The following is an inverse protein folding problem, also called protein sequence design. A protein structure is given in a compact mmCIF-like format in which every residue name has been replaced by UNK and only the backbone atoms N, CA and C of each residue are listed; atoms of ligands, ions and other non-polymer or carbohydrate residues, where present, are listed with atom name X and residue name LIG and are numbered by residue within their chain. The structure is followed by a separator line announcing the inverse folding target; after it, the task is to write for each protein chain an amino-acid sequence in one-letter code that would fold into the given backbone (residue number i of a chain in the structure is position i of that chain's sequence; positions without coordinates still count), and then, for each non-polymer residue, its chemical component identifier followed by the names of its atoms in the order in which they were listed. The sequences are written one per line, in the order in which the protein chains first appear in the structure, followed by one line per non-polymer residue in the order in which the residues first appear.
data_IF_116137816599
#
_entry.id   IF_116137816599
#
_cell.length_a   1.000
_cell.length_b   1.000
_cell.length_c   1.000
_cell.angle_alpha   90.00
_cell.angle_beta   90.00
_cell.angle_gamma   90.00
#
_symmetry.space_group_name_H-M   'P 1'
#
loop_
_entity.id
_entity.type
_entity.pdbx_description
1 polymer ?
#
# COMPACT_ATOMS: atom_id res chain seq x y z
N UNK A 1 -37.42 22.24 -14.00
CA UNK A 1 -37.78 22.00 -12.51
C UNK A 1 -37.57 20.72 -11.68
N UNK A 2 -37.05 19.47 -12.37
CA UNK A 2 -37.07 18.11 -11.72
C UNK A 2 -35.93 17.71 -11.42
N UNK A 3 -34.67 18.20 -12.39
CA UNK A 3 -33.16 18.11 -11.94
C UNK A 3 -33.09 18.63 -10.55
N UNK A 4 -33.49 19.24 -10.11
CA UNK A 4 -32.70 20.04 -8.99
C UNK A 4 -33.84 19.54 -7.48
N UNK A 5 -34.89 19.08 -7.65
CA UNK A 5 -35.23 17.98 -6.57
C UNK A 5 -34.72 16.65 -6.78
N UNK A 6 -33.82 15.86 -8.39
CA UNK A 6 -33.29 14.80 -8.09
C UNK A 6 -31.67 14.92 -7.48
N UNK A 7 -30.88 16.29 -7.15
CA UNK A 7 -29.60 16.31 -7.01
C UNK A 7 -30.14 16.90 -5.04
N UNK A 8 -31.15 17.05 -4.50
CA UNK A 8 -31.38 17.48 -3.64
C UNK A 8 -31.76 15.87 -2.74
N UNK A 9 -32.39 15.17 -3.18
CA UNK A 9 -32.48 13.65 -2.76
C UNK A 9 -31.33 12.80 -2.55
N UNK A 10 -30.47 13.11 -4.42
CA UNK A 10 -29.16 12.04 -3.88
C UNK A 10 -28.17 12.65 -2.61
N UNK A 11 -28.15 14.35 -2.77
CA UNK A 11 -27.65 15.09 -1.44
C UNK A 11 -27.79 14.08 0.07
N UNK A 12 -29.13 14.20 -0.01
CA UNK A 12 -29.57 13.73 1.79
C UNK A 12 -29.08 12.05 1.50
N UNK A 13 -29.04 11.51 0.79
CA UNK A 13 -28.45 9.83 0.93
C UNK A 13 -26.87 10.04 1.06
N UNK A 14 -26.27 11.03 0.09
CA UNK A 14 -25.06 10.91 0.06
C UNK A 14 -24.14 11.49 1.63
N UNK A 15 -24.98 12.54 1.89
CA UNK A 15 -24.97 12.99 3.78
C UNK A 15 -25.39 11.63 4.50
N UNK A 16 -26.09 10.86 4.34
CA UNK A 16 -26.30 9.30 5.30
C UNK A 16 -25.32 8.40 5.28
N UNK A 17 -24.78 8.20 4.09
CA UNK A 17 -23.70 7.72 4.28
C UNK A 17 -22.32 7.76 4.33
N UNK A 18 -21.86 9.72 4.14
CA UNK A 18 -20.63 10.09 4.24
C UNK A 18 -19.65 9.71 5.44
N UNK A 19 -20.55 8.98 6.56
CA UNK A 19 -19.26 8.62 7.47
C UNK A 19 -19.48 6.76 7.37
N UNK A 20 -19.82 6.28 6.19
CA UNK A 20 -19.83 4.87 6.07
C UNK A 20 -18.65 4.91 4.30
N UNK A 21 -18.29 5.98 4.15
CA UNK A 21 -17.19 6.30 3.37
C UNK A 21 -16.07 5.64 3.73
N UNK A 22 -15.41 5.06 3.61
CA UNK A 22 -14.04 4.17 4.74
C UNK A 22 -13.46 5.41 4.41
N UNK A 23 -12.75 6.22 5.26
CA UNK A 23 -11.69 7.07 5.72
C UNK A 23 -10.45 6.41 4.84
N UNK A 24 -9.53 7.05 3.35
CA UNK A 24 -8.21 6.63 3.08
C UNK A 24 -7.95 5.95 4.23
N UNK A 25 -7.72 5.08 4.29
CA UNK A 25 -6.41 4.45 5.18
C UNK A 25 -5.60 3.71 4.30
N UNK A 26 -4.20 4.11 4.94
CA UNK A 26 -3.08 3.72 4.58
C UNK A 26 -2.98 2.41 5.47
N UNK A 27 -3.39 0.92 4.55
CA UNK A 27 -3.21 -0.36 4.52
C UNK A 27 -1.61 -0.45 5.48
N UNK A 28 -1.42 -1.79 6.22
CA UNK A 28 -0.38 -1.98 6.58
C UNK A 28 0.29 -2.55 5.61
N UNK A 29 0.07 -2.89 4.36
CA UNK A 29 0.60 -3.40 3.13
C UNK A 29 1.20 -1.94 2.65
N UNK A 30 0.62 -0.94 2.77
CA UNK A 30 0.56 0.51 2.00
C UNK A 30 1.61 1.56 2.50
N UNK A 31 1.92 0.97 4.16
CA UNK A 31 2.71 1.93 4.80
C UNK A 31 3.95 1.19 4.71
N UNK A 32 4.20 0.33 5.07
CA UNK A 32 5.70 -0.48 4.49
C UNK A 32 6.20 -0.23 2.83
N UNK A 33 5.12 -0.04 2.36
CA UNK A 33 5.48 0.20 0.84
C UNK A 33 5.69 1.65 0.95
N UNK A 34 5.19 2.58 1.36
CA UNK A 34 5.44 4.06 1.55
C UNK A 34 7.10 4.35 2.25
N UNK A 35 7.40 3.28 3.12
CA UNK A 35 8.39 3.41 4.56
C UNK A 35 9.46 3.16 3.40
N UNK A 36 9.39 2.02 2.80
CA UNK A 36 10.31 1.35 1.56
C UNK A 36 11.02 2.04 0.45
N UNK A 37 9.99 2.68 -0.09
CA UNK A 37 9.58 3.40 -1.24
C UNK A 37 10.33 4.99 -1.39
N UNK A 38 9.67 5.35 -0.29
CA UNK A 38 10.14 7.48 0.20
C UNK A 38 10.73 7.61 0.93
N UNK A 39 12.13 7.28 0.77
CA UNK A 39 12.90 7.67 1.93
C UNK A 39 13.71 9.01 1.63
N UNK A 40 13.18 10.13 1.32
CA UNK A 40 13.09 11.28 1.48
C UNK A 40 12.68 11.63 2.83
N UNK A 41 13.71 13.03 3.36
CA UNK A 41 13.46 13.53 4.50
C UNK A 41 12.22 14.34 5.03
N UNK A 42 11.88 14.11 6.25
CA UNK A 42 10.43 14.80 6.00
C UNK A 42 11.16 16.31 6.29
N UNK A 43 10.07 17.00 5.33
CA UNK A 43 10.05 18.65 5.20
C UNK A 43 8.48 18.73 5.46
N UNK A 44 8.52 19.11 6.73
CA UNK A 44 7.24 20.03 6.94
C UNK A 44 6.20 19.14 7.59
N UNK A 45 6.55 18.45 8.55
CA UNK A 45 5.45 17.98 9.56
C UNK A 45 4.34 16.85 9.33
N UNK A 46 4.08 16.68 8.03
CA UNK A 46 3.43 15.80 7.00
C UNK A 46 3.67 14.68 6.52
N UNK A 47 4.65 13.68 6.93
CA UNK A 47 4.43 12.42 6.26
C UNK A 47 5.12 11.31 7.42
N UNK A 48 4.41 9.65 7.41
CA UNK A 48 4.40 9.21 8.26
C UNK A 48 5.65 8.21 8.32
N UNK A 49 6.58 8.53 7.24
CA UNK A 49 7.98 7.94 7.27
C UNK A 49 8.82 7.42 8.26
N UNK A 50 8.93 6.48 9.36
CA UNK A 50 9.83 6.59 10.14
C UNK A 50 11.09 5.36 9.05
N UNK A 51 12.28 6.26 9.47
CA UNK A 51 13.40 5.34 9.16
C UNK A 51 12.96 3.67 9.07
N UNK A 52 13.30 3.35 8.00
CA UNK A 52 13.27 1.93 7.35
C UNK A 52 14.19 1.42 8.51
N UNK A 53 13.96 0.48 9.81
CA UNK A 53 14.67 -0.75 10.34
C UNK A 53 15.43 -1.41 9.63
N UNK A 54 16.79 -1.52 9.39
CA UNK A 54 17.83 -2.39 8.29
C UNK A 54 17.47 -3.44 8.99
N UNK A 55 17.12 -3.77 10.31
CA UNK A 55 16.96 -4.97 10.86
C UNK A 55 15.60 -5.77 10.45
N UNK A 56 14.91 -5.33 9.93
CA UNK A 56 13.76 -5.75 9.73
C UNK A 56 13.13 -6.14 8.32
N UNK A 57 14.00 -5.12 7.41
CA UNK A 57 13.82 -5.63 5.65
C UNK A 57 15.24 -5.52 5.33
N UNK A 58 14.77 -6.78 4.36
CA UNK A 58 16.64 -7.32 3.73
C UNK A 58 16.48 -6.59 2.56
N UNK A 59 17.35 -5.92 2.26
CA UNK A 59 18.14 -4.54 0.91
C UNK A 59 18.93 -5.74 0.05
N UNK A 60 18.54 -5.56 -0.75
CA UNK A 60 19.46 -6.52 -1.99
C UNK A 60 20.10 -5.47 -3.40
N UNK A 61 20.83 -5.28 -3.75
CA UNK A 61 20.93 -4.55 -5.24
C UNK A 61 22.02 -5.65 -6.04
N UNK A 62 21.28 -5.87 -6.99
CA UNK A 62 21.92 -7.14 -8.33
C UNK A 62 23.39 -6.46 -8.69
N UNK A 63 23.15 -4.91 -8.12
CA UNK A 63 24.66 -4.43 -8.76
C UNK A 63 26.32 -4.49 -8.07
N UNK A 64 25.24 -4.93 -6.47
CA UNK A 64 26.39 -4.82 -5.92
C UNK A 64 26.68 -6.11 -5.33
N UNK A 65 27.76 -7.18 -5.46
CA UNK A 65 28.14 -8.56 -5.13
C UNK A 65 27.85 -8.53 -3.54
N UNK A 66 28.37 -7.52 -2.49
CA UNK A 66 28.20 -8.14 -1.37
C UNK A 66 27.76 -6.87 -0.51
N UNK A 67 27.04 -6.27 -0.58
CA UNK A 67 26.77 -4.54 -0.24
C UNK A 67 25.62 -5.05 1.16
N UNK A 68 25.94 -4.70 2.56
CA UNK A 68 25.18 -5.06 3.99
C UNK A 68 23.54 -3.70 3.28
N UNK A 69 22.80 -4.64 4.27
CA UNK A 69 21.23 -4.20 4.07
C UNK A 69 21.72 -2.44 4.56
N UNK A 70 22.44 -2.02 5.77
CA UNK A 70 22.52 -1.22 6.68
C UNK A 70 22.88 -0.13 5.15
N UNK A 71 24.44 -0.45 4.59
CA UNK A 71 24.91 0.33 3.18
C UNK A 71 23.93 0.90 2.23
N UNK A 72 22.98 0.08 2.09
CA UNK A 72 22.34 -0.19 0.62
C UNK A 72 20.88 1.33 1.22
N UNK A 73 20.74 1.46 2.45
CA UNK A 73 19.51 2.07 3.25
C UNK A 73 20.19 3.60 3.30
N UNK A 74 21.34 3.55 3.64
CA UNK A 74 22.42 5.09 3.33
C UNK A 74 21.98 5.24 2.08
N UNK A 75 22.28 4.44 1.20
CA UNK A 75 22.64 4.93 -0.55
C UNK A 75 21.57 5.52 -1.24
N UNK A 76 20.26 5.06 -0.37
CA UNK A 76 18.95 5.41 -1.18
C UNK A 76 18.51 6.60 -0.19
N UNK A 77 18.96 7.00 1.21
CA UNK A 77 17.97 8.26 1.95
C UNK A 77 18.39 9.52 0.39
N UNK A 78 17.04 10.01 1.08
CA UNK A 78 16.60 11.22 0.47
C UNK A 78 16.08 10.74 -1.16
N UNK A 79 15.98 9.65 -1.59
CA UNK A 79 14.97 9.79 -2.73
C UNK A 79 13.93 8.52 -2.68
N UNK A 80 13.06 8.76 -4.18
CA UNK A 80 11.93 8.31 -4.14
C UNK A 80 11.39 7.43 -5.55
N UNK A 81 11.43 6.09 -5.18
CA UNK A 81 11.98 5.74 -6.05
C UNK A 81 10.15 5.51 -7.68
N UNK A 82 10.65 5.11 -8.89
CA UNK A 82 9.77 6.25 -9.63
C UNK A 82 8.58 4.90 -10.30
N UNK A 83 9.71 3.81 -10.21
CA UNK A 83 9.60 2.51 -10.54
C UNK A 83 9.13 1.21 -9.67
N UNK A 84 7.89 0.83 -9.48
CA UNK A 84 8.36 0.16 -8.06
C UNK A 84 6.93 -1.16 -8.61
N UNK A 85 7.84 -2.64 -8.32
CA UNK A 85 6.98 -3.72 -8.52
C UNK A 85 6.83 -4.47 -6.73
N UNK A 86 5.50 -4.44 -6.00
CA UNK A 86 5.32 -4.57 -4.91
C UNK A 86 4.79 -6.32 -5.20
N UNK A 87 5.31 -7.24 -4.85
CA UNK A 87 4.85 -8.52 -4.83
C UNK A 87 4.64 -9.39 -3.36
N UNK A 88 3.35 -9.93 -3.50
CA UNK A 88 3.03 -10.73 -2.12
C UNK A 88 2.87 -11.79 -2.22
N UNK A 89 3.95 -12.52 -1.35
CA UNK A 89 4.12 -13.97 -1.38
C UNK A 89 3.24 -14.91 -0.62
N UNK A 90 1.69 -15.37 -1.11
CA UNK A 90 0.43 -15.95 -0.67
C UNK A 90 -0.64 -15.37 -1.64
N UNK A 91 -1.57 -14.85 -0.69
CA UNK A 91 -3.06 -14.54 -0.79
C UNK A 91 -3.34 -12.37 -1.17
N UNK A 92 -3.26 -12.18 -2.11
CA UNK A 92 -3.25 -10.67 -2.05
C UNK A 92 -4.59 -10.45 -2.30
N UNK A 93 -5.09 -8.89 -2.35
CA UNK A 93 -6.51 -8.68 -2.13
C UNK A 93 -6.39 -7.41 -3.30
N UNK A 94 -7.51 -7.25 -3.50
CA UNK A 94 -8.58 -5.89 -4.10
C UNK A 94 -8.06 -4.90 -3.76
N UNK A 95 -7.99 -5.05 -2.69
CA UNK A 95 -8.39 -3.53 -0.97
C UNK A 95 -7.23 -3.31 -1.27
N UNK A 96 -6.00 -4.25 -1.30
CA UNK A 96 -4.56 -3.56 -1.09
C UNK A 96 -4.04 -3.19 -2.82
N UNK A 97 -4.32 -3.64 -3.25
CA UNK A 97 -3.80 -3.12 -4.35
C UNK A 97 -4.36 -1.80 -4.95
N UNK A 98 -6.05 -1.57 -4.35
CA UNK A 98 -6.55 -0.11 -4.88
C UNK A 98 -5.93 1.26 -4.00
N UNK A 99 -5.53 0.42 -2.63
CA UNK A 99 -4.89 1.38 -1.96
C UNK A 99 -3.53 1.88 -2.23
N UNK A 100 -2.58 0.75 -2.49
CA UNK A 100 -1.20 0.82 -3.22
C UNK A 100 -1.07 1.91 -4.09
N UNK A 101 -2.31 1.68 -5.68
CA UNK A 101 -2.34 2.30 -6.57
C UNK A 101 -2.68 3.51 -5.91
N UNK A 102 -3.27 4.38 -5.04
CA UNK A 102 -4.29 5.38 -4.40
C UNK A 102 -2.85 5.99 -4.06
N UNK A 103 -1.96 5.72 -3.19
CA UNK A 103 -0.46 6.08 -2.69
C UNK A 103 0.41 6.17 -3.59
N UNK A 104 0.54 5.58 -5.17
CA UNK A 104 1.32 5.83 -5.80
C UNK A 104 1.13 6.89 -6.55
N UNK A 105 -0.21 7.50 -6.46
CA UNK A 105 -0.89 8.65 -7.42
C UNK A 105 -0.12 9.95 -6.62
N UNK A 106 -0.77 10.04 -5.17
CA UNK A 106 -0.82 10.96 -4.10
C UNK A 106 0.84 10.83 -3.59
N UNK A 107 2.10 9.82 -4.01
CA UNK A 107 3.16 9.93 -3.48
C UNK A 107 3.84 10.43 -4.88
N UNK A 108 3.28 10.36 -5.98
CA UNK A 108 4.08 10.77 -7.47
C UNK A 108 5.09 9.64 -7.86
N UNK A 109 4.52 8.79 -7.97
CA UNK A 109 5.47 7.71 -8.64
C UNK A 109 5.02 7.73 -9.80
N UNK A 110 6.07 6.99 -10.81
CA UNK A 110 5.45 7.30 -12.27
C UNK A 110 4.43 5.78 -12.27
N UNK A 111 5.22 4.68 -12.14
CA UNK A 111 4.89 3.55 -12.24
C UNK A 111 5.20 2.50 -11.02
N UNK A 112 3.87 1.74 -10.57
CA UNK A 112 3.73 1.14 -9.27
C UNK A 112 2.93 0.36 -9.99
N UNK A 113 3.31 -1.69 -9.55
CA UNK A 113 3.05 -2.46 -10.13
C UNK A 113 2.48 -3.66 -8.78
N UNK A 114 1.29 -3.76 -8.57
CA UNK A 114 1.14 -4.88 -7.76
C UNK A 114 0.97 -6.31 -7.92
N UNK A 115 1.18 -7.33 -7.44
CA UNK A 115 1.23 -8.45 -7.72
C UNK A 115 1.40 -9.50 -6.77
N UNK A 116 0.40 -10.93 -6.51
CA UNK A 116 0.62 -11.70 -5.61
C UNK A 116 0.91 -13.00 -6.53
N UNK A 117 0.58 -13.97 -5.30
CA UNK A 117 0.64 -15.14 -6.05
C UNK A 117 -0.79 -15.74 -6.37
N UNK A 118 -1.66 -15.51 -5.79
CA UNK A 118 -3.13 -15.41 -5.82
C UNK A 118 -3.62 -14.37 -5.73
N UNK A 119 -4.80 -13.97 -6.67
CA UNK A 119 -5.65 -12.76 -5.93
C UNK A 119 -7.07 -13.83 -5.27
N UNK A 120 -7.20 -13.55 -3.90
CA UNK A 120 -8.17 -14.13 -3.42
C UNK A 120 -9.44 -13.42 -2.47
N UNK A 121 -10.57 -13.87 -2.49
CA UNK A 121 -11.45 -13.00 -1.99
C UNK A 121 -11.11 -13.70 -0.86
N UNK A 122 -11.88 -12.57 0.62
CA UNK A 122 -11.90 -13.14 1.96
C UNK A 122 -12.68 -14.32 2.20
N UNK A 123 -13.50 -14.90 1.58
CA UNK A 123 -14.12 -16.30 1.84
C UNK A 123 -12.99 -17.27 0.87
N UNK A 124 -12.42 -17.16 -0.11
CA UNK A 124 -11.63 -18.28 -1.01
C UNK A 124 -9.94 -18.05 0.55
N UNK A 125 -10.19 -17.17 1.11
CA UNK A 125 -8.60 -17.13 2.16
C UNK A 125 -9.06 -17.52 3.44
N UNK A 126 -10.61 -17.79 3.56
CA UNK A 126 -11.14 -18.48 5.26
C UNK A 126 -11.27 -19.74 4.67
N UNK A 127 -11.57 -19.89 3.63
CA UNK A 127 -11.46 -21.59 2.68
C UNK A 127 -10.07 -22.44 3.09
N UNK A 128 -8.69 -21.86 2.67
CA UNK A 128 -7.38 -22.21 3.16
C UNK A 128 -6.91 -21.93 4.43
N UNK A 129 -7.81 -21.39 5.07
CA UNK A 129 -7.43 -21.27 6.46
C UNK A 129 -7.75 -22.34 7.38
N UNK A 130 -9.24 -22.58 6.53
CA UNK A 130 -9.95 -23.88 7.75
C UNK A 130 -9.21 -25.07 7.04
N UNK A 131 -8.53 -25.37 5.68
CA UNK A 131 -8.01 -26.73 5.30
C UNK A 131 -6.92 -26.63 6.03
N UNK A 132 -6.40 -25.52 6.41
CA UNK A 132 -4.84 -25.76 7.12
C UNK A 132 -4.99 -26.10 8.32
N UNK A 133 -6.27 -25.70 9.28
CA UNK A 133 -6.63 -26.31 10.50
C UNK A 133 -7.18 -27.32 10.89
N UNK A 134 -7.89 -28.03 9.20
CA UNK A 134 -7.94 -29.26 9.57
C UNK A 134 -6.86 -30.38 9.32
N UNK A 135 -6.06 -29.87 9.02
CA UNK A 135 -4.26 -30.78 8.75
C UNK A 135 -3.19 -31.02 9.32
N UNK A 136 -3.54 -29.51 10.79
CA UNK A 136 -3.01 -29.57 12.07
C UNK A 136 -4.04 -30.41 13.51
#
# INVERSE_FOLDING_TARGET
MFGKFLSHSSRFVMEGVKNLVPKKHNLPVTKLVAELVDTRETVGGLTTSAPVDPNEFLLFDPKLLHASSKDLVHARQGQLAQDVIVFVVGGGNYVEYQNIVDYAKQAGIQRITYGSIELVNPAQFIEQLARLGETL
#
